data_IF_120349837590
#
_entry.id   IF_120349837590
#
_cell.length_a   1.000
_cell.length_b   1.000
_cell.length_c   1.000
_cell.angle_alpha   90.00
_cell.angle_beta   90.00
_cell.angle_gamma   90.00
#
_symmetry.space_group_name_H-M   'P 1'
#
loop_
_entity.id
_entity.type
_entity.pdbx_description
1 polymer ?
#
# COMPACT_ATOMS: atom_id res chain seq x y z
N UNK A 1 -25.35 -3.02 14.08
CA UNK A 1 -25.51 -4.93 13.95
C UNK A 1 -24.01 -5.44 13.81
N UNK A 2 -23.87 -6.52 13.96
CA UNK A 2 -22.72 -6.86 13.71
C UNK A 2 -21.39 -6.79 15.12
N UNK A 3 -22.49 -6.91 16.31
CA UNK A 3 -21.27 -7.22 17.50
C UNK A 3 -22.40 -7.27 18.70
N UNK A 4 -21.45 -7.51 19.90
CA UNK A 4 -22.53 -8.58 20.64
C UNK A 4 -22.59 -7.72 22.05
N UNK A 5 -23.68 -7.66 23.20
CA UNK A 5 -23.53 -7.29 24.57
C UNK A 5 -22.94 -8.02 25.54
N UNK A 6 -22.95 -9.59 24.73
CA UNK A 6 -22.12 -11.03 25.43
C UNK A 6 -20.60 -10.80 26.03
N UNK A 7 -20.28 -10.42 26.87
CA UNK A 7 -18.83 -9.97 27.43
C UNK A 7 -18.15 -11.30 26.96
N UNK A 8 -18.44 -12.81 26.82
CA UNK A 8 -18.06 -13.98 26.32
C UNK A 8 -17.39 -14.26 24.76
N UNK A 9 -18.30 -13.27 24.16
CA UNK A 9 -18.68 -12.81 22.75
C UNK A 9 -17.04 -12.42 22.60
N UNK A 10 -16.62 -13.46 20.88
CA UNK A 10 -15.59 -12.77 20.17
C UNK A 10 -15.72 -11.31 19.59
N UNK A 11 -16.91 -11.23 19.24
CA UNK A 11 -17.03 -9.99 19.18
C UNK A 11 -18.12 -8.75 19.88
N UNK A 12 -17.97 -8.89 21.16
CA UNK A 12 -18.29 -8.30 22.50
C UNK A 12 -17.44 -6.51 22.52
N UNK A 13 -18.22 -5.60 21.95
CA UNK A 13 -18.20 -4.35 22.21
C UNK A 13 -17.87 -3.46 22.97
N UNK A 14 -17.54 -4.36 24.39
CA UNK A 14 -17.04 -3.49 25.74
C UNK A 14 -18.31 -3.09 26.12
N UNK A 15 -18.15 -1.64 27.41
CA UNK A 15 -19.43 -1.12 28.25
C UNK A 15 -19.47 0.00 27.70
N UNK A 16 -19.00 0.57 26.91
CA UNK A 16 -19.17 1.76 26.19
C UNK A 16 -17.83 2.14 24.99
N UNK A 17 -18.49 3.34 24.44
CA UNK A 17 -17.03 3.40 23.21
C UNK A 17 -15.83 4.15 23.35
N UNK A 18 -15.20 3.52 23.33
CA UNK A 18 -13.55 3.49 23.74
C UNK A 18 -13.26 2.89 25.16
N UNK A 19 -14.11 2.00 25.61
CA UNK A 19 -13.97 1.18 27.31
C UNK A 19 -12.74 1.05 26.83
N UNK A 20 -11.86 0.09 26.37
CA UNK A 20 -10.50 -0.64 26.20
C UNK A 20 -9.42 0.72 25.68
N UNK A 21 -8.27 0.66 26.49
CA UNK A 21 -7.47 1.66 26.71
C UNK A 21 -6.48 1.48 25.24
N UNK A 22 -6.34 0.91 24.72
CA UNK A 22 -5.85 0.79 22.71
C UNK A 22 -6.68 1.83 22.30
N UNK A 23 -8.07 1.16 22.34
CA UNK A 23 -8.58 2.06 21.12
C UNK A 23 -8.86 3.54 21.28
N UNK A 24 -8.55 3.94 23.21
CA UNK A 24 -8.69 5.31 23.48
C UNK A 24 -7.76 5.95 23.32
N UNK A 25 -5.96 4.86 23.25
CA UNK A 25 -4.73 5.69 23.06
C UNK A 25 -5.12 6.54 21.54
N UNK A 26 -5.34 5.41 20.33
CA UNK A 26 -5.36 6.19 18.90
C UNK A 26 -6.09 7.38 18.69
N UNK A 27 -7.79 6.95 19.67
CA UNK A 27 -8.87 8.28 19.25
C UNK A 27 -7.43 9.56 19.76
N UNK A 28 -7.04 9.38 21.24
CA UNK A 28 -6.92 10.86 21.66
C UNK A 28 -5.66 11.31 20.94
N UNK A 29 -5.35 10.40 20.35
CA UNK A 29 -4.01 10.67 19.22
C UNK A 29 -4.41 11.28 18.02
N UNK A 30 -5.05 10.66 17.49
CA UNK A 30 -6.14 11.97 16.28
C UNK A 30 -6.41 12.55 16.75
N UNK A 31 -7.12 12.75 17.78
CA UNK A 31 -7.69 13.92 18.09
C UNK A 31 -6.76 15.14 18.74
N UNK A 32 -5.65 15.08 18.89
CA UNK A 32 -4.68 16.08 19.42
C UNK A 32 -4.50 17.13 18.59
N UNK A 33 -4.04 18.40 19.49
CA UNK A 33 -4.00 19.15 18.54
C UNK A 33 -2.70 18.47 17.52
N UNK A 34 -1.71 18.01 17.67
CA UNK A 34 -0.73 17.67 16.24
C UNK A 34 -1.28 16.88 15.25
N UNK A 35 -2.19 16.15 15.16
CA UNK A 35 -3.19 15.40 14.25
C UNK A 35 -4.36 15.51 13.71
N UNK A 36 -5.14 16.51 14.60
CA UNK A 36 -6.44 16.33 14.37
C UNK A 36 -6.50 17.57 13.31
N UNK A 37 -7.44 17.23 12.21
CA UNK A 37 -7.29 18.08 10.55
C UNK A 37 -6.54 17.79 10.17
N UNK A 38 -5.42 16.69 10.27
CA UNK A 38 -3.71 17.07 9.48
C UNK A 38 -4.05 15.55 8.97
N UNK A 39 -4.57 14.46 9.11
CA UNK A 39 -4.81 13.00 9.02
C UNK A 39 -5.40 12.95 7.46
N UNK A 40 -4.86 12.76 6.47
CA UNK A 40 -5.39 12.50 5.04
C UNK A 40 -5.84 11.28 4.80
N UNK A 41 -5.26 10.33 5.71
CA UNK A 41 -5.09 9.03 5.02
C UNK A 41 -5.23 7.89 6.60
N UNK A 42 -5.68 6.74 6.51
CA UNK A 42 -5.91 6.24 7.59
C UNK A 42 -6.45 4.25 6.87
N UNK A 43 -5.11 3.60 7.58
CA UNK A 43 -5.34 2.17 6.73
C UNK A 43 -5.35 1.57 8.25
N UNK A 44 -5.89 0.53 8.12
CA UNK A 44 -6.09 -0.45 9.32
C UNK A 44 -5.74 -1.87 8.36
N UNK A 45 -5.11 -2.71 9.45
CA UNK A 45 -4.13 -4.13 8.67
C UNK A 45 -4.92 -5.17 9.55
N UNK A 46 -5.93 -6.18 9.02
CA UNK A 46 -5.98 -7.38 9.68
C UNK A 46 -5.91 -8.40 8.40
N UNK A 47 -6.10 -9.65 9.17
CA UNK A 47 -6.12 -11.00 8.71
C UNK A 47 -7.09 -11.50 8.57
N UNK A 48 -8.19 -12.20 7.79
CA UNK A 48 -7.13 -12.78 6.37
C UNK A 48 -9.09 -12.40 5.57
N UNK A 49 -8.64 -12.50 4.23
CA UNK A 49 -9.60 -13.01 3.06
C UNK A 49 -9.66 -12.60 1.72
N UNK A 50 -8.07 -11.37 1.63
CA UNK A 50 -7.78 -10.67 0.63
C UNK A 50 -8.77 -9.72 0.38
N UNK A 51 -9.34 -8.99 1.10
CA UNK A 51 -10.06 -7.84 1.09
C UNK A 51 -9.30 -6.22 0.98
N UNK A 52 -10.34 -5.46 0.43
CA UNK A 52 -9.65 -3.88 0.32
C UNK A 52 -11.15 -3.21 0.18
N UNK A 53 -11.04 -2.83 1.69
CA UNK A 53 -12.55 -2.61 2.44
C UNK A 53 -12.44 -1.21 2.35
N UNK A 54 -13.47 0.07 1.52
CA UNK A 54 -13.46 1.29 2.12
C UNK A 54 -14.66 0.89 3.02
N UNK A 55 -15.27 2.65 3.73
CA UNK A 55 -16.35 2.73 4.61
C UNK A 55 -17.18 2.74 3.71
N UNK A 56 -18.49 2.32 4.44
CA UNK A 56 -18.70 2.26 6.07
C UNK A 56 -19.35 0.96 5.97
N UNK A 57 -18.78 0.27 7.28
CA UNK A 57 -19.08 -1.36 7.54
C UNK A 57 -20.36 -1.62 8.20
N UNK A 58 -20.69 -0.82 8.96
CA UNK A 58 -22.10 -0.51 10.05
C UNK A 58 -23.31 -1.03 9.80
N UNK A 59 -23.30 -0.86 8.26
CA UNK A 59 -24.87 -1.08 7.73
C UNK A 59 -24.63 -0.94 6.14
N UNK A 60 -25.15 -1.98 5.16
CA UNK A 60 -25.49 -2.27 3.98
C UNK A 60 -26.41 -0.57 3.18
N UNK A 61 -26.40 -0.20 2.67
CA UNK A 61 -26.23 0.58 1.87
C UNK A 61 -25.99 1.98 2.53
N UNK A 62 -25.65 2.37 3.32
CA UNK A 62 -24.74 3.50 4.03
C UNK A 62 -23.11 3.53 3.30
N UNK A 63 -23.44 4.40 2.23
CA UNK A 63 -21.80 5.07 1.73
C UNK A 63 -21.16 6.04 1.93
N UNK A 64 -20.10 6.60 1.93
CA UNK A 64 -19.20 8.04 2.07
C UNK A 64 -19.53 8.98 0.90
N UNK A 65 -20.09 9.95 1.08
CA UNK A 65 -20.22 11.01 -0.04
C UNK A 65 -19.20 10.81 -1.43
N UNK A 66 -17.95 10.17 -1.20
CA UNK A 66 -16.73 10.57 -1.86
C UNK A 66 -16.19 9.14 -1.96
N UNK A 67 -17.40 8.04 -2.44
CA UNK A 67 -17.27 6.24 -2.28
C UNK A 67 -16.38 5.97 -4.07
N UNK A 68 -16.71 7.31 -4.80
CA UNK A 68 -16.69 7.27 -5.93
C UNK A 68 -15.04 7.07 -6.10
N UNK A 69 -14.60 7.95 -5.48
CA UNK A 69 -13.05 8.84 -4.95
C UNK A 69 -12.02 7.21 -4.71
N UNK A 70 -12.80 6.25 -3.40
CA UNK A 70 -12.40 5.23 -2.73
C UNK A 70 -11.83 4.40 -3.53
N UNK A 71 -13.41 3.88 -4.31
CA UNK A 71 -13.19 2.71 -5.14
C UNK A 71 -12.39 3.30 -6.03
N UNK A 72 -11.98 4.09 -6.61
CA UNK A 72 -10.85 4.33 -7.67
C UNK A 72 -9.71 3.82 -7.19
N UNK A 73 -9.36 4.71 -6.18
CA UNK A 73 -7.81 4.46 -5.29
C UNK A 73 -7.92 2.92 -4.84
N UNK A 74 -8.83 2.36 -4.44
CA UNK A 74 -8.81 1.47 -3.58
C UNK A 74 -8.42 -0.05 -5.32
N UNK A 75 -9.06 0.47 -6.47
CA UNK A 75 -8.87 -0.47 -7.56
C UNK A 75 -7.98 -0.13 -7.97
N UNK A 76 -6.98 0.70 -7.71
CA UNK A 76 -5.29 0.95 -8.10
C UNK A 76 -4.35 0.14 -7.18
N UNK A 77 -4.98 0.30 -6.05
CA UNK A 77 -4.00 -0.05 -5.09
C UNK A 77 -4.07 -1.44 -5.27
N UNK A 78 -5.08 -2.40 -5.67
CA UNK A 78 -5.58 -4.10 -5.56
C UNK A 78 -4.70 -4.31 -6.99
N UNK A 79 -4.48 -3.67 -8.14
CA UNK A 79 -4.18 -3.41 -8.92
C UNK A 79 -2.72 -3.85 -8.84
N UNK A 80 -2.26 -2.57 -8.38
CA UNK A 80 -0.56 -2.92 -8.11
C UNK A 80 0.08 -3.56 -6.92
N UNK A 81 -0.74 -4.36 -6.18
CA UNK A 81 -0.50 -5.17 -5.59
C UNK A 81 -0.84 -6.70 -5.86
N UNK A 82 -1.39 -7.15 -7.41
CA UNK A 82 -1.98 -7.88 -8.32
C UNK A 82 -0.61 -8.22 -8.83
N UNK A 83 0.21 -6.94 -9.46
CA UNK A 83 1.54 -7.24 -10.00
C UNK A 83 2.67 -7.87 -9.55
N UNK A 84 2.73 -7.71 -8.13
CA UNK A 84 3.54 -8.50 -7.45
C UNK A 84 3.76 -9.68 -7.66
N UNK A 85 2.76 -10.50 -7.10
CA UNK A 85 2.58 -11.96 -7.26
C UNK A 85 1.49 -12.67 -7.80
N UNK A 86 0.84 -12.23 -8.05
CA UNK A 86 -0.84 -12.33 -8.96
C UNK A 86 -2.00 -12.26 -8.27
N UNK A 87 -1.30 -11.85 -6.50
CA UNK A 87 -2.17 -11.92 -5.46
C UNK A 87 -3.88 -11.67 -5.91
N UNK A 88 -4.91 -11.76 -6.09
CA UNK A 88 -6.57 -11.60 -6.54
C UNK A 88 -7.07 -11.09 -5.15
N UNK A 89 -7.45 -9.61 -4.80
CA UNK A 89 -8.04 -8.96 -3.98
C UNK A 89 -9.28 -8.56 -4.42
N UNK A 90 -10.40 -8.84 -3.49
CA UNK A 90 -11.92 -8.14 -3.87
C UNK A 90 -11.84 -7.02 -3.12
N UNK A 91 -12.91 -5.60 -3.79
CA UNK A 91 -13.09 -4.46 -3.17
C UNK A 91 -14.54 -4.15 -2.95
N UNK A 92 -14.93 -3.48 -1.51
CA UNK A 92 -15.77 -2.81 -1.50
C UNK A 92 -16.30 -2.28 -0.02
N UNK A 93 -17.64 -1.79 0.10
CA UNK A 93 -17.63 -1.73 1.58
C UNK A 93 -17.69 -3.44 2.49
N UNK A 94 -17.09 -3.05 3.80
CA UNK A 94 -17.58 -4.11 4.69
C UNK A 94 -18.45 -4.49 4.95
N UNK A 95 -19.44 -3.83 5.18
CA UNK A 95 -21.00 -4.27 4.74
C UNK A 95 -21.92 -4.89 3.33
N UNK A 96 -21.04 -4.88 2.35
CA UNK A 96 -21.53 -5.39 0.81
C UNK A 96 -20.45 -6.58 0.89
N UNK A 97 -18.93 -6.72 1.48
CA UNK A 97 -18.25 -7.88 1.16
C UNK A 97 -18.18 -9.11 1.91
N UNK A 98 -18.17 -8.77 3.49
CA UNK A 98 -18.41 -9.46 4.27
C UNK A 98 -20.16 -9.14 5.18
N UNK A 99 -19.81 -8.63 6.22
CA UNK A 99 -21.41 -8.44 6.95
C UNK A 99 -21.71 -7.21 7.46
N UNK A 100 -22.89 -6.83 7.74
CA UNK A 100 -22.43 -5.29 8.53
C UNK A 100 -22.19 -5.59 10.01
N UNK A 101 -21.22 -4.19 10.36
CA UNK A 101 -20.54 -4.79 12.19
C UNK A 101 -19.99 -3.19 12.15
N UNK A 102 -20.42 -2.84 13.02
CA UNK A 102 -20.42 -1.45 13.82
C UNK A 102 -19.25 -1.47 14.72
N UNK A 103 -18.73 -0.38 15.33
CA UNK A 103 -17.68 -0.10 15.98
C UNK A 103 -16.10 -0.09 15.52
N UNK A 104 -16.36 -0.33 13.88
CA UNK A 104 -15.53 -0.18 13.19
C UNK A 104 -14.38 0.72 12.99
N UNK A 105 -12.87 0.85 13.39
CA UNK A 105 -11.78 1.92 13.65
C UNK A 105 -12.10 2.92 11.71
N UNK A 106 -11.98 2.00 10.81
CA UNK A 106 -12.48 2.33 9.41
C UNK A 106 -13.54 3.46 9.64
N UNK A 107 -15.16 3.10 10.15
CA UNK A 107 -16.13 3.67 10.04
C UNK A 107 -15.69 5.14 10.78
N UNK A 108 -14.85 4.99 11.87
CA UNK A 108 -15.31 6.16 13.01
C UNK A 108 -13.73 7.09 12.28
N UNK A 109 -12.87 6.45 11.69
CA UNK A 109 -11.52 7.44 11.23
C UNK A 109 -12.75 7.81 10.03
N UNK A 110 -13.17 7.83 9.09
CA UNK A 110 -14.00 8.39 7.90
C UNK A 110 -15.02 9.15 8.90
N UNK A 111 -16.48 8.88 9.41
CA UNK A 111 -16.54 9.95 10.16
C UNK A 111 -16.16 11.15 10.70
N UNK A 112 -14.73 10.80 11.32
CA UNK A 112 -14.17 12.32 12.20
C UNK A 112 -13.16 13.09 10.82
N UNK A 113 -13.80 12.47 9.66
CA UNK A 113 -13.06 13.94 8.71
C UNK A 113 -11.95 13.30 7.82
N UNK A 114 -11.95 11.51 7.85
CA UNK A 114 -10.22 12.09 7.34
C UNK A 114 -11.06 11.14 5.79
N UNK A 115 -9.88 11.55 4.91
CA UNK A 115 -10.53 11.28 3.97
C UNK A 115 -10.45 9.73 2.73
N UNK A 116 -9.19 9.36 2.85
CA UNK A 116 -8.29 7.97 2.36
C UNK A 116 -8.33 7.17 3.19
N UNK A 117 -9.85 6.59 3.64
CA UNK A 117 -9.88 5.52 4.50
C UNK A 117 -10.12 4.28 4.32
N UNK A 118 -8.79 3.18 4.71
CA UNK A 118 -9.65 1.74 3.89
C UNK A 118 -9.02 0.84 5.35
N UNK A 119 -9.67 -0.60 5.34
CA UNK A 119 -9.16 -1.94 6.24
C UNK A 119 -9.00 -2.26 4.98
N UNK A 120 -7.92 -3.35 5.25
CA UNK A 120 -7.33 -4.37 4.55
C UNK A 120 -7.35 -5.42 5.07
N UNK A 121 -7.93 -6.54 4.78
CA UNK A 121 -7.80 -8.34 4.73
C UNK A 121 -6.75 -9.02 3.83
N UNK A 122 -5.21 -9.19 5.06
CA UNK A 122 -4.40 -9.92 3.94
C UNK A 122 -4.67 -11.03 3.55
N UNK A 123 -3.67 -12.13 3.19
CA UNK A 123 -3.44 -13.18 2.84
C UNK A 123 -4.04 -13.90 4.48
N UNK A 124 -4.30 -15.51 4.20
CA UNK A 124 -5.07 -16.34 2.64
C UNK A 124 -6.46 -15.77 1.75
N UNK A 125 -6.18 -16.03 1.41
CA UNK A 125 -8.05 -15.82 0.31
C UNK A 125 -9.12 -16.78 1.70
N UNK A 126 -10.00 -16.20 1.66
CA UNK A 126 -10.90 -16.88 2.82
C UNK A 126 -11.65 -18.41 1.87
N UNK A 127 -12.15 -18.88 0.68
CA UNK A 127 -12.59 -19.16 -0.11
C UNK A 127 -11.37 -20.97 0.11
N UNK A 128 -10.04 -20.70 -0.38
CA UNK A 128 -9.13 -21.96 -0.26
C UNK A 128 -8.36 -22.23 1.13
N UNK A 129 -8.71 -21.57 2.38
CA UNK A 129 -7.98 -21.94 3.23
C UNK A 129 -8.92 -23.28 3.92
N UNK A 130 -8.10 -24.32 4.07
CA UNK A 130 -8.07 -25.36 4.87
C UNK A 130 -8.02 -25.77 6.34
N UNK A 131 -7.35 -24.43 6.81
CA UNK A 131 -7.18 -23.82 8.26
C UNK A 131 -7.73 -22.77 8.68
N UNK A 132 -8.03 -22.78 9.76
CA UNK A 132 -7.67 -20.92 10.33
C UNK A 132 -6.70 -20.31 9.07
N UNK A 133 -7.36 -19.07 9.08
CA UNK A 133 -6.71 -18.62 8.21
C UNK A 133 -5.74 -17.43 8.85
N UNK A 134 -5.68 -17.66 10.05
CA UNK A 134 -4.96 -16.79 10.73
C UNK A 134 -3.46 -17.40 10.76
N UNK A 135 -3.58 -18.60 10.80
CA UNK A 135 -2.16 -19.63 10.35
C UNK A 135 -1.80 -19.50 9.16
N UNK A 136 -0.61 -18.30 8.88
CA UNK A 136 0.01 -18.36 7.20
C UNK A 136 1.05 -18.88 7.79
N UNK A 137 1.85 -19.34 6.68
CA UNK A 137 2.93 -20.26 6.28
C UNK A 137 3.85 -19.11 6.18
N UNK A 138 5.26 -19.24 7.06
CA UNK A 138 6.44 -18.53 7.01
C UNK A 138 6.82 -17.63 5.95
N UNK A 139 6.88 -18.91 4.57
CA UNK A 139 7.29 -18.68 3.43
C UNK A 139 6.37 -17.05 2.97
N UNK A 140 5.10 -16.57 3.47
CA UNK A 140 4.43 -15.90 2.86
C UNK A 140 4.33 -15.07 3.42
N UNK A 141 5.07 -14.62 4.65
CA UNK A 141 4.95 -13.12 5.28
C UNK A 141 5.74 -12.07 4.59
N UNK A 142 6.74 -12.07 3.95
CA UNK A 142 7.65 -11.11 3.08
C UNK A 142 6.86 -11.11 1.85
N UNK A 143 6.53 -12.20 0.83
CA UNK A 143 5.26 -11.80 -0.15
C UNK A 143 4.04 -11.09 0.44
N UNK A 144 3.15 -10.95 1.39
CA UNK A 144 2.16 -9.96 1.85
C UNK A 144 2.53 -8.77 2.01
N UNK A 145 3.74 -8.73 2.68
CA UNK A 145 4.65 -7.35 3.19
C UNK A 145 4.52 -6.36 2.19
N UNK A 146 5.41 -7.17 0.84
CA UNK A 146 5.71 -6.33 -0.16
C UNK A 146 4.44 -6.26 -1.42
N UNK A 147 3.56 -6.81 -1.42
CA UNK A 147 2.76 -6.74 -2.52
C UNK A 147 1.37 -5.52 -1.83
N UNK A 148 1.20 -5.89 -0.34
CA UNK A 148 0.57 -4.84 0.70
C UNK A 148 0.97 -3.26 0.83
N UNK A 149 2.14 -3.82 0.83
CA UNK A 149 3.20 -2.02 0.38
C UNK A 149 3.08 -1.49 -0.99
N UNK A 150 3.05 -2.27 -1.73
CA UNK A 150 3.00 -1.60 -3.62
C UNK A 150 1.21 -1.14 -3.17
N UNK A 151 0.59 -1.70 -2.73
CA UNK A 151 -0.58 -1.24 -2.39
C UNK A 151 -0.86 0.14 -1.72
N UNK A 152 -0.40 0.47 -0.87
CA UNK A 152 -0.37 1.13 0.04
C UNK A 152 0.07 2.51 -0.26
N UNK A 153 1.06 2.46 -1.26
CA UNK A 153 1.92 3.32 -2.01
C UNK A 153 0.81 3.78 -2.86
N UNK A 154 -0.48 3.28 -3.52
CA UNK A 154 -1.51 3.79 -4.19
C UNK A 154 -2.33 4.96 -3.35
N UNK A 155 -2.36 4.29 -2.16
CA UNK A 155 -3.37 5.34 -1.41
C UNK A 155 -2.47 6.61 -1.13
N UNK A 156 -1.14 6.64 -0.87
CA UNK A 156 -0.22 7.80 -0.48
C UNK A 156 -0.07 8.34 -1.89
N UNK A 157 0.12 7.99 -2.61
CA UNK A 157 -0.24 8.72 -4.11
C UNK A 157 -1.25 9.42 -4.31
N UNK A 158 -2.25 9.12 -4.02
CA UNK A 158 -3.67 9.57 -4.26
C UNK A 158 -3.74 10.68 -2.78
N UNK A 159 -3.44 10.33 -1.56
CA UNK A 159 -3.46 12.02 -1.23
C UNK A 159 -2.52 12.79 -1.52
N UNK A 160 -1.17 12.38 -2.26
CA UNK A 160 -0.24 13.77 -2.09
C UNK A 160 -1.25 14.16 -3.91
N UNK A 161 -1.54 13.71 -4.30
CA UNK A 161 -2.72 13.88 -5.56
C UNK A 161 -3.69 15.24 -4.81
N UNK A 162 -4.36 14.74 -4.07
CA UNK A 162 -5.63 14.92 -3.59
C UNK A 162 -5.10 16.55 -3.16
N UNK A 163 -4.07 16.73 -2.41
CA UNK A 163 -3.26 17.93 -1.24
C UNK A 163 -2.23 18.39 -2.78
N UNK A 164 -2.48 17.89 -3.92
CA UNK A 164 -1.57 18.71 -4.95
C UNK A 164 0.24 18.88 -4.42
N UNK A 165 0.43 18.27 -3.62
CA UNK A 165 2.03 18.29 -3.15
C UNK A 165 2.53 17.21 -4.27
N UNK A 166 2.22 16.44 -5.12
CA UNK A 166 2.48 16.10 -6.51
C UNK A 166 2.73 16.86 -7.28
N UNK A 167 3.23 17.81 -7.94
CA UNK A 167 3.01 18.36 -8.86
C UNK A 167 3.38 17.95 -10.15
N UNK A 168 2.45 17.69 -11.32
CA UNK A 168 2.72 16.94 -12.66
C UNK A 168 4.08 16.70 -12.76
N UNK A 169 4.75 15.95 -12.97
CA UNK A 169 6.05 15.70 -13.85
C UNK A 169 6.15 16.86 -14.73
N UNK A 170 5.72 17.75 -15.89
CA UNK A 170 5.10 18.05 -16.84
C UNK A 170 4.90 19.64 -16.12
N UNK A 171 4.43 19.90 -14.92
CA UNK A 171 4.33 21.45 -14.34
C UNK A 171 6.02 21.90 -13.90
N UNK A 172 6.89 21.11 -13.94
CA UNK A 172 8.13 21.44 -13.56
C UNK A 172 8.53 21.82 -15.41
N UNK A 173 8.35 21.76 -16.11
CA UNK A 173 8.54 21.79 -17.45
C UNK A 173 7.73 22.89 -18.21
N UNK A 174 8.70 24.42 -18.06
CA UNK A 174 8.84 25.57 -18.62
C UNK A 174 7.27 25.41 -19.82
N UNK A 175 6.31 26.21 -20.15
CA UNK A 175 5.07 26.13 -20.98
C UNK A 175 5.96 26.09 -22.50
N UNK A 176 6.73 26.46 -22.64
CA UNK A 176 7.56 27.20 -24.04
C UNK A 176 8.13 25.60 -24.27
N UNK A 177 8.93 24.65 -23.53
CA UNK A 177 9.54 23.18 -23.19
C UNK A 177 8.46 22.28 -23.68
N UNK A 178 7.38 22.56 -23.00
CA UNK A 178 6.10 21.45 -23.12
C UNK A 178 5.74 21.40 -24.68
N UNK A 179 5.53 22.22 -25.23
CA UNK A 179 5.35 22.99 -26.83
C UNK A 179 6.44 22.45 -27.18
N UNK A 180 7.71 22.31 -27.36
CA UNK A 180 8.84 21.88 -28.34
C UNK A 180 9.25 20.55 -28.13
N UNK A 181 8.38 19.93 -27.34
CA UNK A 181 8.80 18.39 -26.58
C UNK A 181 7.47 17.86 -27.50
N UNK A 182 6.31 18.06 -27.69
CA UNK A 182 5.23 17.93 -28.29
C UNK A 182 5.71 18.34 -29.48
N UNK A 183 5.82 19.19 -30.26
CA UNK A 183 6.01 19.09 -32.26
C UNK A 183 7.43 19.15 -32.42
N UNK A 184 8.22 18.41 -31.54
CA UNK A 184 9.71 18.24 -32.00
C UNK A 184 10.11 17.14 -31.97
N UNK A 185 9.12 16.11 -31.90
CA UNK A 185 8.84 14.91 -32.59
C UNK A 185 8.51 14.03 -33.67
N UNK A 186 8.58 14.05 -34.73
CA UNK A 186 8.18 13.35 -36.08
C UNK A 186 7.77 12.07 -35.49
N UNK A 187 6.58 12.01 -35.36
CA UNK A 187 5.85 10.78 -34.61
C UNK A 187 6.16 9.37 -35.62
N UNK A 188 6.83 8.42 -35.38
CA UNK A 188 6.91 7.42 -36.51
C UNK A 188 6.16 6.64 -36.31
N UNK A 189 5.30 6.34 -37.81
CA UNK A 189 3.96 5.81 -38.47
C UNK A 189 3.72 4.71 -37.67
N UNK A 190 4.33 3.64 -36.48
CA UNK A 190 3.69 2.53 -35.96
C UNK A 190 3.31 3.13 -34.55
N UNK A 191 2.22 2.35 -33.76
CA UNK A 191 2.11 2.72 -32.25
C UNK A 191 3.41 1.68 -31.37
N UNK A 192 4.08 0.63 -32.13
CA UNK A 192 4.42 -0.21 -30.98
C UNK A 192 5.87 0.52 -30.75
N UNK A 193 6.54 1.27 -31.29
CA UNK A 193 7.73 2.49 -31.54
C UNK A 193 7.52 3.50 -30.29
N UNK A 194 5.68 3.94 -30.35
CA UNK A 194 5.98 5.12 -29.34
C UNK A 194 6.20 4.93 -27.91
N UNK A 195 5.62 3.32 -27.48
CA UNK A 195 5.65 3.55 -26.31
C UNK A 195 7.32 2.67 -25.75
N UNK A 196 8.25 2.26 -26.68
CA UNK A 196 9.41 2.01 -26.40
C UNK A 196 10.00 3.47 -25.97
N UNK A 197 9.75 4.23 -26.76
CA UNK A 197 10.37 5.59 -26.61
C UNK A 197 10.24 6.55 -25.68
N UNK A 198 8.79 6.49 -24.64
CA UNK A 198 8.35 7.21 -23.98
C UNK A 198 8.91 6.25 -22.84
N UNK A 199 8.65 4.91 -22.13
CA UNK A 199 9.39 4.60 -21.22
C UNK A 199 11.00 4.56 -20.72
N UNK A 200 11.55 4.71 -22.07
CA UNK A 200 13.04 4.33 -22.17
C UNK A 200 13.63 6.02 -21.35
N UNK A 201 12.58 7.03 -22.21
CA UNK A 201 13.41 8.47 -21.28
C UNK A 201 13.00 8.76 -20.02
N UNK A 202 11.98 7.99 -19.55
CA UNK A 202 11.30 8.34 -18.12
C UNK A 202 12.46 7.38 -17.35
N UNK A 203 12.60 6.50 -17.47
CA UNK A 203 14.04 5.69 -17.04
C UNK A 203 15.15 6.23 -16.82
N UNK A 204 15.55 6.83 -18.05
CA UNK A 204 17.00 7.57 -17.89
C UNK A 204 17.18 8.99 -17.21
N UNK A 205 15.67 9.52 -17.46
CA UNK A 205 15.94 10.86 -16.68
C UNK A 205 15.65 10.53 -14.87
N UNK A 206 15.00 9.54 -14.76
CA UNK A 206 14.71 9.02 -13.18
C UNK A 206 15.73 8.30 -12.69
N UNK A 207 16.70 7.71 -13.72
CA UNK A 207 18.75 7.63 -13.40
C UNK A 207 19.78 8.96 -13.36
N UNK A 208 19.06 10.03 -14.00
CA UNK A 208 20.16 11.18 -13.84
C UNK A 208 19.79 11.86 -12.69
N UNK A 209 18.48 11.91 -12.27
CA UNK A 209 17.87 13.17 -11.08
C UNK A 209 17.89 12.09 -9.80
N UNK A 210 18.95 10.55 -9.60
CA UNK A 210 19.42 9.92 -8.66
C UNK A 210 20.95 10.37 -8.23
N UNK A 211 22.11 11.29 -9.67
CA UNK A 211 23.32 11.44 -9.45
C UNK A 211 23.73 10.35 -9.41
N UNK A 212 23.46 9.31 -10.16
CA UNK A 212 24.36 7.59 -10.57
C UNK A 212 25.03 7.79 -11.85
N UNK A 213 25.90 8.81 -11.90
CA UNK A 213 27.08 9.18 -13.12
C UNK A 213 28.14 8.08 -13.45
N UNK A 214 27.65 7.06 -14.37
CA UNK A 214 28.78 6.20 -15.11
C UNK A 214 30.14 5.09 -14.09
N UNK A 215 29.66 4.26 -14.43
CA UNK A 215 30.53 3.14 -14.38
C UNK A 215 31.31 2.92 -15.47
N UNK A 216 32.37 3.03 -15.86
CA UNK A 216 32.34 1.99 -17.52
C UNK A 216 33.00 0.83 -17.35
N UNK A 217 32.25 -0.03 -18.00
CA UNK A 217 32.51 -1.59 -18.34
C UNK A 217 34.06 -1.91 -17.88
N UNK A 218 34.52 -2.35 -17.39
CA UNK A 218 35.49 -2.52 -17.04
C UNK A 218 36.04 -4.79 -17.51
N UNK A 219 36.48 -4.78 -18.34
CA UNK A 219 36.81 -6.09 -19.42
C UNK A 219 37.43 -7.50 -18.30
N UNK A 220 36.71 -8.66 -18.87
CA UNK A 220 36.76 -9.71 -18.37
C UNK A 220 38.80 -10.00 -18.56
N UNK A 221 39.37 -10.48 -16.94
CA UNK A 221 40.27 -11.28 -17.23
C UNK A 221 40.33 -12.73 -16.02
N UNK A 222 40.09 -13.85 -17.19
CA UNK A 222 40.15 -15.00 -15.67
C UNK A 222 42.05 -15.34 -14.83
N UNK A 223 41.45 -15.79 -14.04
CA UNK A 223 42.29 -16.41 -13.17
C UNK A 223 42.05 -17.33 -12.38
N UNK A 224 42.53 -18.55 -11.84
CA UNK A 224 41.78 -19.73 -11.55
C UNK A 224 42.96 -19.76 -10.01
N UNK A 225 42.92 -20.54 -8.68
CA UNK A 225 43.32 -20.64 -7.53
C UNK A 225 44.56 -20.74 -7.02
N UNK A 226 44.94 -20.54 -6.27
CA UNK A 226 45.76 -20.88 -5.50
C UNK A 226 45.98 -21.22 -3.81
N UNK A 227 46.06 -22.72 -2.77
CA UNK A 227 45.88 -22.76 -2.22
C UNK A 227 46.70 -22.72 -1.03
N UNK A 228 46.65 -23.33 0.18
CA UNK A 228 47.67 -23.26 1.04
C UNK A 228 48.11 -22.17 1.95
N UNK A 229 47.76 -22.04 3.31
CA UNK A 229 48.33 -23.29 5.11
C UNK A 229 47.40 -22.77 5.96
N UNK A 230 47.28 -23.85 6.65
CA UNK A 230 46.82 -23.77 8.07
C UNK A 230 48.03 -23.45 8.84
N UNK A 231 47.72 -22.52 10.19
CA UNK A 231 48.60 -22.31 11.26
C UNK A 231 47.64 -22.36 12.13
N UNK A 232 47.70 -23.08 13.52
CA UNK A 232 47.60 -23.33 14.75
C UNK A 232 48.62 -22.59 15.66
N UNK A 233 47.25 -21.98 16.71
CA UNK A 233 48.31 -21.43 17.66
C UNK A 233 47.34 -21.95 19.17
N UNK A 234 47.67 -22.96 19.80
CA UNK A 234 46.68 -23.13 21.14
C UNK A 234 47.78 -21.91 21.91
N UNK A 235 47.61 -21.22 22.77
CA UNK A 235 48.02 -20.98 24.06
C UNK A 235 46.88 -21.11 24.80
N UNK A 236 47.74 -21.81 26.18
CA UNK A 236 47.05 -22.35 27.70
C UNK A 236 46.98 -20.81 28.55
N UNK A 237 46.08 -20.95 29.56
CA UNK A 237 46.18 -20.50 31.30
C UNK A 237 46.02 -18.73 31.12
N UNK A 238 45.33 -18.23 32.06
CA UNK A 238 44.82 -18.41 33.49
C UNK A 238 43.64 -18.56 33.14
#
# INVERSE_FOLDING_TARGET
>A
SGSSYEPCSNIYHGDHVFSEPESRAVRDYLNSDELQGKVDGFITLHSYAQLWIYPYSHAQQNYPEDISELRRTARRAINRLHRQYGTEYRMGTGADTLSPASGGSDDWAKSNGIKYVYLVELRPEYERTVSNGFILHKKELIPTAVETFEGVKEVIEAVLEHNKIIKDPLSRIAPQLRKKQLCGFRCPRSEHHALECLTKKVVTDRMRLLGMANADPMTTSTETPMTTAFETTQTTTE
#
